data_IF_565328701440
#
_entry.id   IF_565328701440
#
_cell.length_a   1.000
_cell.length_b   1.000
_cell.length_c   1.000
_cell.angle_alpha   90.00
_cell.angle_beta   90.00
_cell.angle_gamma   90.00
#
_symmetry.space_group_name_H-M   'P 1'
#
loop_
_entity.id
_entity.type
_entity.pdbx_description
1 polymer ?
#
# COMPACT_ATOMS: atom_id res chain seq x y z
N UNK A 1 15.79 8.99 21.85
CA UNK A 1 15.73 10.14 21.12
C UNK A 1 14.61 10.29 20.10
N UNK A 2 13.72 10.98 20.13
CA UNK A 2 12.81 11.25 18.52
C UNK A 2 13.68 11.35 17.36
N UNK A 3 12.74 10.61 17.12
CA UNK A 3 13.24 10.06 15.21
C UNK A 3 12.75 11.36 14.01
N UNK A 4 13.33 11.80 13.97
CA UNK A 4 13.40 13.26 12.77
C UNK A 4 12.50 12.11 11.13
N UNK A 5 11.15 13.17 11.95
CA UNK A 5 10.43 12.51 10.68
C UNK A 5 11.18 13.04 9.10
N UNK A 6 11.12 12.13 8.10
CA UNK A 6 11.25 12.43 6.52
C UNK A 6 10.58 13.17 6.01
N UNK A 7 10.67 14.04 5.13
CA UNK A 7 9.99 14.56 3.93
C UNK A 7 9.20 13.92 2.91
N UNK A 8 8.03 14.08 2.77
CA UNK A 8 7.74 13.27 1.51
C UNK A 8 6.35 14.05 0.70
N UNK A 9 6.11 13.84 -0.11
CA UNK A 9 5.05 14.46 -0.88
C UNK A 9 4.22 13.43 -1.98
N UNK A 10 3.46 13.51 -2.39
CA UNK A 10 2.59 13.54 -3.12
C UNK A 10 2.96 13.15 -4.57
N UNK A 11 2.97 11.54 -5.35
CA UNK A 11 4.26 10.71 -5.79
C UNK A 11 4.80 10.08 -5.92
N UNK A 12 5.49 10.66 -4.26
CA UNK A 12 6.98 9.67 -3.66
C UNK A 12 5.87 8.18 -4.22
N UNK A 13 6.91 7.68 -4.12
CA UNK A 13 7.59 5.81 -4.67
C UNK A 13 8.02 5.35 -3.42
N UNK A 14 8.09 4.18 -2.78
CA UNK A 14 8.08 3.79 -1.64
C UNK A 14 8.06 2.37 -1.69
N UNK A 15 9.40 2.21 -0.79
CA UNK A 15 9.33 0.52 -0.61
C UNK A 15 9.02 0.10 0.61
N UNK A 16 8.36 -1.15 0.59
CA UNK A 16 7.93 -1.89 1.78
C UNK A 16 8.69 -3.27 2.42
N UNK A 17 9.04 -2.74 3.38
CA UNK A 17 10.33 -4.33 3.50
C UNK A 17 9.35 -5.30 4.01
N UNK A 18 9.38 -6.38 3.77
CA UNK A 18 8.81 -8.03 3.26
C UNK A 18 9.90 -8.83 4.83
N UNK A 19 9.24 -9.99 5.38
CA UNK A 19 9.54 -10.62 6.38
C UNK A 19 10.89 -11.21 5.59
N UNK A 20 11.02 -11.94 4.49
CA UNK A 20 12.12 -12.32 3.66
C UNK A 20 13.07 -11.54 2.90
N UNK A 21 12.82 -10.40 3.24
CA UNK A 21 14.07 -9.33 2.65
C UNK A 21 13.66 -8.73 1.44
N UNK A 22 12.92 -9.17 0.88
CA UNK A 22 12.66 -8.17 -0.34
C UNK A 22 11.75 -7.13 -0.39
N UNK A 23 11.49 -6.32 -1.64
CA UNK A 23 10.70 -5.19 -0.94
C UNK A 23 9.39 -5.12 -1.86
N UNK A 24 8.67 -4.61 -1.36
CA UNK A 24 7.32 -4.40 -2.62
C UNK A 24 7.12 -3.00 -2.81
N UNK A 25 6.10 -2.67 -3.96
CA UNK A 25 6.36 -1.13 -3.78
C UNK A 25 5.00 -0.56 -3.69
N UNK A 26 4.78 1.21 -3.53
CA UNK A 26 3.76 1.31 -3.40
C UNK A 26 4.31 3.07 -3.32
N UNK A 27 2.90 3.66 -3.84
CA UNK A 27 2.94 5.50 -4.31
C UNK A 27 2.24 6.18 -3.40
N UNK A 28 2.66 7.14 -2.92
CA UNK A 28 1.78 8.15 -2.29
C UNK A 28 0.99 8.72 -3.00
N UNK A 29 -0.52 8.99 -3.05
CA UNK A 29 -1.62 9.49 -3.64
C UNK A 29 -1.65 10.94 -3.61
N UNK A 30 -1.96 11.04 -2.09
CA UNK A 30 -1.76 12.38 -1.91
C UNK A 30 -2.25 12.28 0.15
N UNK A 31 -2.29 13.50 0.90
CA UNK A 31 -2.48 13.44 2.04
C UNK A 31 -4.16 13.76 2.42
N UNK A 32 -4.70 12.68 2.58
CA UNK A 32 -6.35 12.45 3.09
C UNK A 32 -6.60 13.88 4.06
N UNK A 33 -6.46 13.63 5.37
CA UNK A 33 -6.23 14.05 6.27
C UNK A 33 -5.10 14.34 7.26
N UNK A 34 -5.04 14.88 8.89
CA UNK A 34 -3.74 15.36 9.27
C UNK A 34 -3.99 12.94 10.09
N UNK A 35 -2.52 12.83 9.45
CA UNK A 35 -1.94 11.22 9.90
C UNK A 35 -2.88 10.69 8.95
N UNK A 36 -3.04 11.02 7.82
CA UNK A 36 -3.75 9.51 7.25
C UNK A 36 -3.71 9.81 5.52
N UNK A 37 -2.70 9.40 5.26
CA UNK A 37 -1.79 8.67 3.78
C UNK A 37 -3.27 8.25 2.91
N UNK A 38 -3.27 8.35 1.49
CA UNK A 38 -3.47 7.35 0.70
C UNK A 38 -2.96 6.96 -0.14
N UNK A 39 -2.77 5.79 -0.41
CA UNK A 39 -1.77 5.05 -1.58
C UNK A 39 -2.30 4.12 -2.31
N UNK A 40 -1.34 3.91 -3.34
CA UNK A 40 -1.65 2.71 -4.76
C UNK A 40 -0.26 1.95 -4.39
N UNK A 41 -0.64 0.28 -4.19
CA UNK A 41 -0.13 -0.78 -4.03
C UNK A 41 0.08 -1.17 -5.55
N UNK A 42 1.26 -1.76 -5.49
CA UNK A 42 1.33 -2.54 -7.01
C UNK A 42 2.13 -4.04 -6.90
N UNK A 43 1.58 -4.98 -7.68
CA UNK A 43 2.26 -6.24 -7.46
C UNK A 43 3.61 -6.13 -8.57
N UNK A 44 4.42 -5.50 -7.68
CA UNK A 44 6.40 -5.21 -7.47
C UNK A 44 6.79 -5.55 -6.44
N UNK A 45 7.67 -6.67 -6.49
CA UNK A 45 8.54 -6.93 -6.27
C UNK A 45 10.03 -6.82 -6.16
N UNK A 46 11.32 -6.36 -5.16
CA UNK A 46 12.21 -6.21 -5.83
C UNK A 46 13.18 -6.64 -4.88
N UNK A 47 14.43 -7.84 -4.80
CA UNK A 47 15.30 -8.30 -4.03
C UNK A 47 16.25 -7.25 -3.30
N UNK A 48 16.22 -6.44 -3.68
CA UNK A 48 17.28 -4.86 -3.35
C UNK A 48 16.51 -3.79 -3.77
N UNK A 49 17.24 -3.19 -2.70
CA UNK A 49 16.60 -1.51 -3.52
C UNK A 49 17.09 -0.64 -4.59
N UNK A 50 18.63 -1.35 -4.72
CA UNK A 50 19.19 -0.74 -5.90
C UNK A 50 18.93 -1.60 -7.39
N UNK A 51 18.31 -2.88 -7.43
CA UNK A 51 17.11 -3.66 -8.22
C UNK A 51 15.96 -3.27 -8.53
N UNK A 52 15.60 -1.85 -7.74
CA UNK A 52 14.03 -1.01 -8.16
C UNK A 52 14.37 -0.26 -9.47
N UNK A 53 13.68 -0.60 -10.75
CA UNK A 53 13.53 0.38 -11.81
C UNK A 53 12.81 1.32 -11.62
N UNK A 54 12.94 2.30 -11.46
CA UNK A 54 12.35 3.63 -11.28
C UNK A 54 11.27 4.13 -12.74
N UNK A 55 11.92 3.58 -13.89
CA UNK A 55 11.22 3.57 -15.09
C UNK A 55 9.72 2.89 -14.85
N UNK A 56 10.11 1.65 -14.47
CA UNK A 56 9.56 0.17 -15.36
C UNK A 56 7.90 0.17 -13.86
N UNK A 57 8.68 0.84 -13.03
CA UNK A 57 7.69 0.46 -11.27
C UNK A 57 6.66 1.62 -11.40
N UNK A 58 5.58 1.06 -10.57
CA UNK A 58 4.05 1.90 -10.79
C UNK A 58 3.36 1.94 -11.90
N UNK A 59 3.14 0.62 -12.58
CA UNK A 59 2.22 0.70 -13.79
C UNK A 59 0.94 0.21 -13.61
N UNK A 60 0.20 1.13 -14.34
CA UNK A 60 -1.39 0.72 -13.75
C UNK A 60 -2.00 -0.59 -14.25
N UNK A 61 -1.90 -1.43 -14.93
CA UNK A 61 -1.45 -2.22 -14.90
C UNK A 61 -1.02 -3.49 -13.73
N UNK A 62 -0.30 -2.90 -12.95
CA UNK A 62 0.26 -3.35 -11.62
C UNK A 62 -0.62 -2.95 -10.59
N UNK A 63 -1.57 -2.30 -10.59
CA UNK A 63 -2.02 -1.71 -9.40
C UNK A 63 -3.04 -2.62 -8.54
N UNK A 64 -2.75 -2.93 -7.71
CA UNK A 64 -3.33 -4.14 -6.96
C UNK A 64 -4.60 -3.70 -5.80
N UNK A 65 -4.09 -2.43 -4.79
CA UNK A 65 -5.34 -1.59 -3.78
C UNK A 65 -4.63 -0.30 -4.23
N UNK A 66 -5.48 0.17 -3.82
CA UNK A 66 -6.05 1.71 -2.98
C UNK A 66 -6.66 1.73 -1.83
N UNK A 67 -6.11 2.38 -1.12
CA UNK A 67 -6.00 2.70 0.58
C UNK A 67 -5.55 3.81 1.18
N UNK A 68 -6.35 3.86 1.96
CA UNK A 68 -5.81 4.66 2.77
C UNK A 68 -5.43 4.10 3.89
N UNK A 69 -3.90 5.02 4.79
CA UNK A 69 -3.64 4.54 5.98
C UNK A 69 -2.81 5.41 6.81
N UNK A 70 -2.16 4.78 7.83
CA UNK A 70 -1.69 5.91 8.55
C UNK A 70 -0.40 6.20 7.92
N UNK A 71 0.03 6.88 8.02
CA UNK A 71 1.24 7.79 7.84
C UNK A 71 2.62 7.70 8.31
N UNK A 72 2.72 6.57 9.21
CA UNK A 72 4.00 6.67 10.17
C UNK A 72 5.13 6.05 9.32
N UNK A 73 4.49 4.93 9.01
CA UNK A 73 5.63 4.43 7.94
C UNK A 73 6.55 5.12 7.03
N UNK A 74 5.82 5.78 6.65
CA UNK A 74 6.29 7.06 5.30
C UNK A 74 7.08 8.02 6.37
N UNK A 75 6.54 8.55 7.22
CA UNK A 75 7.09 9.30 8.44
C UNK A 75 8.85 9.18 9.35
N UNK A 76 8.50 8.17 9.65
CA UNK A 76 9.89 7.71 9.99
C UNK A 76 10.57 6.50 9.16
N UNK A 77 10.42 6.36 8.01
CA UNK A 77 11.26 6.28 6.78
C UNK A 77 11.30 4.59 7.36
N UNK A 78 10.05 3.83 7.43
CA UNK A 78 10.68 2.51 8.28
C UNK A 78 9.76 2.24 6.37
N UNK A 79 8.78 2.47 5.89
CA UNK A 79 8.74 2.61 4.07
C UNK A 79 9.79 3.54 3.66
N UNK A 80 10.53 3.04 2.83
CA UNK A 80 11.85 3.84 2.25
C UNK A 80 11.56 4.49 0.91
N UNK A 81 11.16 5.83 0.97
CA UNK A 81 11.12 6.40 -0.55
C UNK A 81 12.41 6.80 -1.20
N UNK A 82 12.05 5.96 -2.53
CA UNK A 82 12.91 5.33 -3.70
C UNK A 82 12.97 6.37 -4.78
N UNK A 83 12.05 7.45 -4.66
CA UNK A 83 11.75 8.16 -5.92
C UNK A 83 10.65 8.90 -5.65
N UNK A 84 10.10 9.77 -7.18
CA UNK A 84 8.86 10.27 -7.29
C UNK A 84 8.38 10.12 -8.45
N UNK A 85 7.08 9.88 -8.42
CA UNK A 85 6.32 9.77 -10.20
C UNK A 85 5.21 10.37 -10.04
N UNK A 86 4.89 10.99 -11.24
CA UNK A 86 2.87 11.44 -11.69
C UNK A 86 2.57 10.43 -10.82
N UNK A 87 1.45 10.90 -10.11
CA UNK A 87 -0.18 9.71 -9.71
C UNK A 87 -0.52 10.00 -11.06
N UNK A 88 -1.02 8.33 -11.67
CA UNK A 88 -1.88 7.96 -12.57
C UNK A 88 -2.88 7.68 -12.27
N UNK A 89 -3.29 7.53 -10.81
CA UNK A 89 -4.78 7.21 -10.18
C UNK A 89 -5.43 8.55 -10.08
N UNK A 90 -6.88 8.57 -11.04
CA UNK A 90 -7.80 9.73 -10.80
C UNK A 90 -8.28 9.84 -9.56
N UNK A 91 -8.91 11.38 -9.26
CA UNK A 91 -8.76 11.74 -8.08
C UNK A 91 -10.07 11.01 -7.60
N UNK A 92 -11.17 10.89 -8.47
CA UNK A 92 -12.59 9.93 -8.34
C UNK A 92 -12.58 8.54 -7.77
N UNK A 93 -11.14 8.19 -8.11
CA UNK A 93 -11.13 6.73 -8.11
C UNK A 93 -10.10 6.36 -6.33
N UNK A 94 -9.81 7.46 -6.00
CA UNK A 94 -9.13 8.12 -4.75
C UNK A 94 -9.95 7.22 -3.64
N UNK A 95 -9.12 6.64 -2.60
CA UNK A 95 -9.84 6.24 -1.62
C UNK A 95 -10.41 7.38 -0.64
N UNK A 96 -11.90 7.26 -0.01
CA UNK A 96 -12.86 8.05 0.67
C UNK A 96 -12.85 9.16 -0.14
N UNK A 97 -12.50 9.65 -1.45
CA UNK A 97 -12.92 10.68 -2.35
C UNK A 97 -14.65 10.95 -2.38
N UNK A 98 -15.57 10.50 -2.39
CA UNK A 98 -16.51 10.67 -2.02
C UNK A 98 -16.84 11.07 -0.60
N UNK A 99 -15.66 10.66 0.42
CA UNK A 99 -16.94 11.45 1.69
C UNK A 99 -16.02 12.95 1.86
N UNK A 100 -14.79 13.33 0.95
CA UNK A 100 -14.86 14.95 1.17
C UNK A 100 -15.50 16.01 1.70
N UNK A 101 -16.66 15.86 0.88
CA UNK A 101 -17.76 17.04 0.74
C UNK A 101 -18.58 16.66 2.26
N UNK A 102 -18.10 15.66 3.22
CA UNK A 102 -18.53 15.68 4.77
C UNK A 102 -17.78 15.91 5.28
N UNK A 103 -16.58 15.98 5.41
CA UNK A 103 -15.39 16.42 5.77
C UNK A 103 -15.23 15.49 6.81
N UNK A 104 -14.82 13.35 5.48
CA UNK A 104 -14.34 12.37 5.77
C UNK A 104 -15.16 11.88 7.00
N UNK A 105 -16.99 12.55 6.75
CA UNK A 105 -17.58 11.27 8.10
C UNK A 105 -18.04 10.41 7.07
N UNK A 106 -17.69 8.83 7.58
CA UNK A 106 -17.68 7.30 6.89
C UNK A 106 -16.55 7.18 6.40
N UNK A 107 -15.57 7.99 6.18
CA UNK A 107 -14.35 7.65 5.44
C UNK A 107 -13.79 5.97 6.28
N UNK A 108 -13.14 5.28 5.42
CA UNK A 108 -12.37 4.17 6.33
C UNK A 108 -10.62 3.98 6.05
N UNK A 109 -10.24 4.02 7.14
CA UNK A 109 -8.54 3.89 6.89
C UNK A 109 -8.00 2.94 8.01
N UNK A 110 -6.68 2.55 7.66
CA UNK A 110 -6.34 1.21 8.43
C UNK A 110 -4.86 1.17 8.94
N UNK A 111 -4.57 0.98 9.72
CA UNK A 111 -3.14 0.80 9.99
C UNK A 111 -2.11 0.53 8.61
N UNK A 112 -0.91 1.04 9.36
CA UNK A 112 -0.03 0.44 7.85
C UNK A 112 1.11 -0.98 8.05
N UNK A 113 0.58 -1.25 9.79
CA UNK A 113 1.03 -2.59 9.38
C UNK A 113 -0.45 -3.71 9.08
N UNK A 114 -1.32 -3.52 8.73
CA UNK A 114 -2.62 -4.22 8.00
C UNK A 114 -1.96 -4.33 6.59
N UNK A 115 -1.19 -2.85 5.98
CA UNK A 115 -0.75 -2.81 4.41
C UNK A 115 0.35 -3.89 4.27
N UNK A 116 1.08 -3.98 5.18
CA UNK A 116 2.27 -5.20 4.89
C UNK A 116 1.57 -6.15 5.19
N UNK A 117 0.97 -6.64 6.09
CA UNK A 117 0.58 -8.27 6.37
C UNK A 117 -0.97 -8.24 5.07
N UNK A 118 -0.89 -7.27 4.01
CA UNK A 118 -1.23 -7.30 2.91
C UNK A 118 -0.63 -8.25 1.91
N UNK A 119 0.50 -7.00 1.39
CA UNK A 119 1.70 -7.27 0.97
C UNK A 119 2.06 -8.87 1.10
N UNK A 120 2.66 -8.68 2.07
CA UNK A 120 2.91 -10.59 2.82
C UNK A 120 2.52 -11.53 2.73
N UNK A 121 0.62 -11.97 2.75
CA UNK A 121 -0.13 -12.00 2.33
C UNK A 121 -0.29 -12.52 0.98
N UNK A 122 -0.46 -11.67 0.44
CA UNK A 122 -0.10 -11.04 -1.70
C UNK A 122 0.82 -11.87 -2.24
N UNK A 123 2.26 -11.93 -1.48
CA UNK A 123 3.25 -12.69 -2.09
C UNK A 123 3.15 -13.75 -1.35
N UNK A 124 2.51 -14.64 -0.66
CA UNK A 124 2.55 -15.96 -0.06
C UNK A 124 3.67 -16.34 0.78
N UNK A 125 3.94 -15.05 1.83
CA UNK A 125 4.54 -14.97 3.02
C UNK A 125 3.35 -15.38 4.28
N UNK A 126 2.72 -15.10 4.37
CA UNK A 126 1.55 -15.23 5.44
C UNK A 126 0.28 -16.07 4.69
N UNK A 127 -0.60 -16.47 5.52
CA UNK A 127 -1.71 -17.12 5.18
C UNK A 127 -2.85 -16.09 4.58
N UNK A 128 -3.50 -15.82 4.02
CA UNK A 128 -4.50 -15.08 3.52
C UNK A 128 -5.97 -15.19 3.97
N UNK A 129 -6.18 -15.99 4.59
CA UNK A 129 -7.29 -16.07 4.92
C UNK A 129 -7.50 -16.52 6.60
N UNK A 130 -6.20 -16.14 7.20
CA UNK A 130 -6.14 -16.12 8.73
C UNK A 130 -6.87 -15.39 9.65
N UNK A 131 -7.58 -14.33 9.16
CA UNK A 131 -8.32 -13.29 9.80
C UNK A 131 -9.87 -14.07 10.16
N UNK A 132 -10.17 -13.33 10.56
CA UNK A 132 -11.55 -13.59 11.53
C UNK A 132 -12.51 -13.50 10.42
N UNK A 133 -12.91 -12.44 9.29
CA UNK A 133 -13.40 -12.97 7.89
C UNK A 133 -12.19 -13.79 7.09
N UNK A 134 -12.41 -14.59 6.47
CA UNK A 134 -11.25 -15.26 5.45
C UNK A 134 -11.53 -14.87 4.66
N UNK A 135 -12.19 -13.34 4.33
CA UNK A 135 -12.22 -12.82 2.76
C UNK A 135 -11.96 -11.40 2.77
N UNK A 136 -11.20 -11.16 4.06
CA UNK A 136 -10.92 -9.76 4.62
C UNK A 136 -10.31 -9.21 3.63
N UNK A 137 -8.78 -9.75 3.14
CA UNK A 137 -8.16 -9.50 2.35
C UNK A 137 -8.39 -9.02 0.53
N UNK A 138 -9.25 -9.65 0.91
CA UNK A 138 -9.50 -9.44 -0.57
C UNK A 138 -10.66 -8.46 -0.51
N UNK A 139 -11.08 -7.33 0.15
CA UNK A 139 -12.20 -6.00 0.42
C UNK A 139 -10.53 -5.14 0.00
N UNK A 140 -8.91 -5.30 0.23
CA UNK A 140 -8.33 -4.23 -0.16
C UNK A 140 -7.97 -4.27 -2.10
N UNK A 141 -8.48 -5.16 -2.53
CA UNK A 141 -8.22 -5.91 -4.05
C UNK A 141 -8.93 -4.34 -4.69
N UNK A 142 -8.28 -3.71 -5.61
CA UNK A 142 -8.73 -2.82 -6.43
C UNK A 142 -9.94 -3.76 -7.36
N UNK A 143 -9.62 -4.91 -7.88
CA UNK A 143 -10.66 -6.08 -8.72
C UNK A 143 -10.12 -7.07 -7.91
N UNK A 144 -11.50 -8.29 -7.86
CA UNK A 144 -11.28 -9.52 -7.57
C UNK A 144 -10.06 -10.33 -8.76
N UNK A 145 -10.17 -10.19 -9.55
CA UNK A 145 -9.20 -10.56 -10.61
C UNK A 145 -7.24 -10.06 -10.01
N UNK A 146 -7.52 -9.59 -9.73
CA UNK A 146 -6.05 -9.35 -8.85
C UNK A 146 -5.85 -9.88 -7.46
N UNK A 147 -6.46 -11.40 -7.61
CA UNK A 147 -6.51 -12.11 -6.28
C UNK A 147 -5.08 -13.18 -6.76
N UNK A 148 -4.21 -13.20 -6.11
CA UNK A 148 -2.62 -14.37 -6.47
C UNK A 148 -3.26 -15.47 -6.76
N UNK A 149 -2.83 -16.48 -7.77
CA UNK A 149 -3.32 -17.67 -8.04
C UNK A 149 -2.65 -18.31 -6.91
N UNK A 150 -1.54 -18.34 -6.09
CA UNK A 150 -0.63 -18.96 -5.38
C UNK A 150 -0.92 -18.17 -4.24
N UNK A 151 -2.32 -18.81 -3.13
CA UNK A 151 -1.90 -18.02 -1.70
C UNK A 151 -1.89 -19.35 -0.85
N UNK A 152 -1.14 -18.88 0.50
CA UNK A 152 -1.32 -19.96 1.34
C UNK A 152 -2.56 -19.81 1.96
N UNK A 153 -3.34 -20.78 2.45
CA UNK A 153 -4.50 -21.04 3.28
C UNK A 153 -4.81 -21.60 4.21
N UNK A 154 -4.86 -21.37 5.62
CA UNK A 154 -5.14 -21.98 6.53
C UNK A 154 -6.07 -23.03 6.61
N UNK A 155 -7.17 -23.04 5.98
CA UNK A 155 -8.82 -23.67 5.78
C UNK A 155 -9.31 -24.46 6.85
N UNK A 156 -9.36 -22.97 7.55
CA UNK A 156 -10.12 -23.07 9.01
C UNK A 156 -11.79 -23.62 8.88
#
# INVERSE_FOLDING_TARGET
MPKRKIKWTDGDVFAVPLCDGRFAIGQVLDLMMVNQVRVALYDEIFLSMEAIDMAACCQPNQLISLVASTREQLDYGVWKIIGNKPVTVPIDQRPNEQFRHKGWVGSKHYDAALLEDFFEAFYALRPWDDWFNPNYLDAFLVNPSKKPKKLILVKI
#
